data_IF_807534544109
#
_entry.id   IF_807534544109
#
_cell.length_a   1.000
_cell.length_b   1.000
_cell.length_c   1.000
_cell.angle_alpha   90.00
_cell.angle_beta   90.00
_cell.angle_gamma   90.00
#
_symmetry.space_group_name_H-M   'P 1'
#
loop_
_entity.id
_entity.type
_entity.pdbx_description
1 polymer ?
#
# COMPACT_ATOMS: atom_id res chain seq x y z
N UNK A 1 0.45 -4.25 9.48
CA UNK A 1 -0.16 -3.70 8.03
C UNK A 1 -1.55 -3.74 7.63
N UNK A 2 -2.06 -2.76 7.94
CA UNK A 2 -3.37 -2.34 7.98
C UNK A 2 -4.08 -0.91 7.30
N UNK A 3 -3.18 -0.46 6.48
CA UNK A 3 -3.25 0.71 5.74
C UNK A 3 -3.74 0.45 4.09
N UNK A 4 -5.20 0.89 4.03
CA UNK A 4 -5.80 0.75 3.08
C UNK A 4 -4.89 1.77 1.43
N UNK A 5 -3.93 0.73 0.98
CA UNK A 5 -3.96 1.75 -0.36
C UNK A 5 -3.27 0.06 -1.38
N UNK A 6 -4.32 0.48 -2.32
CA UNK A 6 -3.75 -0.80 -3.56
C UNK A 6 -2.34 0.04 -3.77
N UNK A 7 -1.39 -1.26 -3.81
CA UNK A 7 0.13 -0.39 -4.16
C UNK A 7 0.31 -1.06 -5.19
N UNK A 8 1.12 0.22 -5.93
CA UNK A 8 1.51 -0.07 -7.36
C UNK A 8 3.12 -0.57 -7.64
N UNK A 9 3.46 -0.61 -7.16
CA UNK A 9 5.41 -0.61 -6.87
C UNK A 9 5.74 -0.88 -5.48
N UNK A 10 6.88 -2.29 -5.58
CA UNK A 10 6.95 -2.51 -4.12
C UNK A 10 8.69 -0.92 -4.64
N UNK A 11 9.66 -0.87 -5.31
CA UNK A 11 10.25 0.63 -5.06
C UNK A 11 10.35 1.68 -5.88
N UNK A 12 10.46 2.53 -4.69
CA UNK A 12 10.47 3.73 -5.58
C UNK A 12 11.13 3.88 -6.70
N UNK A 13 11.85 3.09 -7.36
CA UNK A 13 12.36 2.91 -9.35
C UNK A 13 11.51 2.29 -9.82
N UNK A 14 10.60 1.74 -9.35
CA UNK A 14 9.46 1.44 -10.12
C UNK A 14 9.90 -0.01 -10.88
N UNK A 15 10.70 -0.76 -10.42
CA UNK A 15 11.52 -2.25 -10.66
C UNK A 15 10.29 -3.08 -10.80
N UNK A 16 9.79 -3.21 -9.32
CA UNK A 16 8.41 -3.70 -9.02
C UNK A 16 7.43 -3.74 -9.06
N UNK A 17 6.33 -4.21 -10.50
CA UNK A 17 5.29 -3.63 -10.22
C UNK A 17 4.38 -4.40 -9.30
N UNK A 18 3.54 -3.89 -8.42
CA UNK A 18 2.52 -4.74 -7.74
C UNK A 18 1.11 -4.66 -8.03
N UNK A 19 0.62 -3.98 -9.11
CA UNK A 19 -0.64 -3.98 -9.73
C UNK A 19 -1.29 -5.18 -10.10
N UNK A 20 -2.05 -5.29 -9.30
CA UNK A 20 -2.90 -6.94 -9.56
C UNK A 20 -3.53 -7.14 -10.94
N UNK A 21 -4.11 -5.79 -11.69
CA UNK A 21 -4.56 -5.75 -13.23
C UNK A 21 -3.28 -5.22 -14.32
N UNK A 22 -3.09 -5.41 -15.47
CA UNK A 22 -2.66 -4.14 -16.15
C UNK A 22 -2.86 -3.25 -16.45
N UNK A 23 -4.62 -3.10 -16.74
CA UNK A 23 -5.32 -1.82 -16.52
C UNK A 23 -4.94 -1.08 -15.20
N UNK A 24 -4.77 -1.60 -14.48
CA UNK A 24 -4.51 -0.88 -12.85
C UNK A 24 -3.38 -0.37 -12.85
N UNK A 25 -1.97 -1.51 -13.37
CA UNK A 25 -0.72 -1.04 -13.60
C UNK A 25 -0.18 0.54 -14.55
N UNK A 26 -1.48 0.25 -15.44
CA UNK A 26 -1.14 1.80 -16.57
C UNK A 26 -1.86 2.92 -15.91
N UNK A 27 -2.72 2.80 -14.70
CA UNK A 27 -3.37 4.32 -14.36
C UNK A 27 -2.25 3.96 -13.29
N UNK A 28 -1.55 3.67 -12.30
CA UNK A 28 -0.87 3.80 -11.57
C UNK A 28 0.52 4.49 -12.27
N UNK A 29 0.54 4.17 -13.19
CA UNK A 29 2.12 4.63 -14.14
C UNK A 29 1.44 6.13 -14.70
N UNK A 30 0.13 6.59 -14.85
CA UNK A 30 -0.37 7.50 -15.45
C UNK A 30 -0.48 9.00 -14.16
N UNK A 31 -1.07 8.63 -13.25
CA UNK A 31 -1.05 9.44 -11.93
C UNK A 31 -0.86 8.89 -10.69
N UNK A 32 -0.47 8.19 -10.14
CA UNK A 32 -0.07 7.64 -9.22
C UNK A 32 1.15 7.80 -8.99
N UNK A 33 2.13 7.55 -9.69
CA UNK A 33 3.95 7.88 -9.45
C UNK A 33 4.07 8.97 -8.25
N UNK A 34 2.96 10.59 -8.01
CA UNK A 34 3.68 11.50 -6.80
C UNK A 34 3.54 11.02 -5.43
N UNK A 35 2.28 10.11 -5.60
CA UNK A 35 1.71 9.54 -4.31
C UNK A 35 2.64 8.25 -3.41
N UNK A 36 3.50 8.98 -2.43
CA UNK A 36 4.44 8.04 -1.75
C UNK A 36 3.35 6.57 -0.94
N UNK A 37 1.88 6.84 -1.04
CA UNK A 37 1.06 5.68 -0.42
C UNK A 37 0.92 4.45 -1.16
N UNK A 38 1.20 4.62 -2.95
CA UNK A 38 1.23 3.62 -3.31
C UNK A 38 2.39 2.58 -3.54
N UNK A 39 3.55 3.29 -2.59
CA UNK A 39 4.73 2.20 -2.69
C UNK A 39 5.18 1.71 -1.36
N UNK A 40 5.85 0.01 -1.56
CA UNK A 40 6.17 -0.05 -0.03
C UNK A 40 7.27 0.16 0.12
N UNK A 41 8.97 1.44 -0.13
CA UNK A 41 9.69 1.34 0.20
C UNK A 41 9.76 2.33 1.24
N UNK A 42 8.65 3.09 0.78
CA UNK A 42 8.34 4.23 1.98
C UNK A 42 8.01 3.87 3.81
N UNK A 43 7.46 2.56 3.65
CA UNK A 43 7.04 1.86 4.25
C UNK A 43 7.75 0.64 5.33
N UNK A 44 8.89 0.23 4.16
CA UNK A 44 9.52 -0.62 4.79
C UNK A 44 11.02 0.17 5.36
N UNK A 45 11.45 1.60 4.53
CA UNK A 45 12.13 2.19 5.50
C UNK A 45 11.83 2.56 6.42
N UNK A 46 10.35 3.25 6.81
CA UNK A 46 9.86 3.23 8.13
C UNK A 46 9.71 2.24 8.99
N UNK A 47 10.33 1.48 9.01
CA UNK A 47 10.19 0.17 9.56
C UNK A 47 11.43 -0.50 10.12
N UNK A 48 11.35 -1.26 11.48
CA UNK A 48 12.15 -1.69 11.70
C UNK A 48 12.58 -3.38 11.18
N UNK A 49 13.37 -3.50 10.41
CA UNK A 49 13.99 -5.36 10.04
C UNK A 49 13.05 -6.33 10.78
N UNK A 50 13.70 -6.08 12.05
CA UNK A 50 13.03 -7.49 13.28
C UNK A 50 11.20 -7.11 13.49
N UNK A 51 10.81 -5.82 12.82
CA UNK A 51 9.32 -6.24 12.87
C UNK A 51 8.72 -6.72 11.91
N UNK A 52 9.44 -6.52 10.64
CA UNK A 52 9.04 -6.62 9.45
C UNK A 52 9.25 -8.90 9.92
N UNK A 53 10.41 -8.83 9.87
CA UNK A 53 10.24 -10.34 9.74
C UNK A 53 10.18 -11.19 10.66
N UNK A 54 9.49 -10.48 12.35
CA UNK A 54 8.82 -11.35 13.08
C UNK A 54 7.33 -10.82 13.24
N UNK A 55 6.66 -10.08 11.67
CA UNK A 55 5.33 -9.86 12.49
C UNK A 55 4.42 -11.17 11.21
N UNK A 56 3.31 -11.15 12.12
CA UNK A 56 2.30 -12.15 11.60
C UNK A 56 2.05 -12.14 10.44
N UNK A 57 2.81 -11.20 9.16
CA UNK A 57 3.12 -11.23 7.88
C UNK A 57 4.45 -11.67 7.18
N UNK A 58 4.96 -12.12 8.13
CA UNK A 58 6.27 -12.06 7.18
C UNK A 58 6.37 -13.17 6.45
N UNK A 59 6.17 -14.49 7.05
CA UNK A 59 5.96 -15.78 5.73
C UNK A 59 5.23 -15.25 4.21
N UNK A 60 3.94 -14.40 4.48
CA UNK A 60 3.13 -13.76 3.29
C UNK A 60 4.01 -12.52 2.86
N UNK A 61 4.85 -11.64 3.43
CA UNK A 61 5.43 -11.40 2.46
C UNK A 61 6.64 -11.67 1.82
N UNK A 62 7.43 -12.88 2.56
CA UNK A 62 8.39 -13.23 1.69
C UNK A 62 7.95 -14.30 0.58
N UNK A 63 6.78 -15.09 0.63
CA UNK A 63 6.25 -16.18 -0.74
C UNK A 63 5.85 -14.88 -1.30
N UNK A 64 5.17 -13.91 -1.44
CA UNK A 64 4.09 -12.72 -1.85
C UNK A 64 5.05 -11.81 -3.25
N UNK A 65 6.63 -11.43 -2.24
CA UNK A 65 7.00 -9.93 -2.64
C UNK A 65 8.91 -10.31 -2.35
N UNK A 66 9.29 -10.86 -1.43
CA UNK A 66 10.47 -10.77 -1.11
C UNK A 66 11.43 -11.99 -2.01
N UNK A 67 11.06 -12.84 -2.21
CA UNK A 67 11.46 -13.78 -2.48
C UNK A 67 11.83 -13.25 -4.13
N UNK A 68 10.54 -12.73 -4.87
CA UNK A 68 10.49 -12.51 -6.30
C UNK A 68 11.94 -11.29 -6.13
N UNK A 69 12.06 -10.66 -4.95
CA UNK A 69 12.97 -9.28 -5.04
C UNK A 69 14.31 -9.88 -4.59
N UNK A 70 14.54 -10.89 -4.18
CA UNK A 70 16.01 -11.66 -4.07
C UNK A 70 16.44 -12.85 -5.19
N UNK A 71 15.24 -12.93 -6.10
CA UNK A 71 15.69 -13.80 -6.89
C UNK A 71 17.00 -12.85 -7.73
N UNK A 72 17.07 -11.99 -7.59
CA UNK A 72 17.89 -10.88 -8.29
C UNK A 72 18.99 -10.63 -7.55
N UNK A 73 20.63 -10.46 -7.97
CA UNK A 73 21.66 -9.65 -6.89
C UNK A 73 21.05 -8.02 -6.48
N UNK A 74 20.53 -7.00 -7.52
CA UNK A 74 20.31 -5.94 -7.23
C UNK A 74 19.06 -6.31 -6.49
N UNK A 75 18.29 -6.89 -6.65
CA UNK A 75 17.05 -6.77 -5.31
C UNK A 75 17.23 -7.10 -4.48
N UNK A 76 18.58 -8.47 -4.12
CA UNK A 76 18.83 -8.50 -2.92
C UNK A 76 19.75 -7.27 -2.50
N UNK A 77 20.75 -6.44 -2.73
CA UNK A 77 21.50 -5.89 -2.46
C UNK A 77 20.68 -4.72 -1.97
N UNK A 78 19.17 -4.44 -2.45
CA UNK A 78 18.54 -3.29 -2.32
C UNK A 78 17.83 -3.55 -1.24
N UNK A 79 17.39 -4.56 -1.17
CA UNK A 79 16.19 -5.07 -0.45
C UNK A 79 17.31 -4.93 1.52
N UNK A 80 18.44 -5.33 1.58
CA UNK A 80 19.46 -5.46 2.48
C UNK A 80 19.59 -3.97 2.75
N UNK A 81 19.67 -2.87 1.83
CA UNK A 81 20.15 -1.34 2.13
C UNK A 81 18.94 -0.67 2.64
N UNK A 82 17.21 -1.01 2.68
CA UNK A 82 16.59 -0.39 3.18
C UNK A 82 16.45 -0.33 4.76
N UNK A 83 17.52 -1.49 5.65
CA UNK A 83 17.32 -1.34 6.85
C UNK A 83 18.95 -1.30 7.39
N UNK A 84 19.78 -0.97 6.48
CA UNK A 84 21.29 -0.50 7.09
C UNK A 84 21.50 0.05 7.82
N UNK A 85 22.03 0.69 8.76
CA UNK A 85 22.61 1.58 9.97
C UNK A 85 24.09 2.50 9.31
N UNK A 86 24.45 3.49 9.68
CA UNK A 86 22.99 4.23 10.47
C UNK A 86 21.77 4.83 9.98
N UNK A 87 20.87 5.22 10.23
CA UNK A 87 19.17 5.55 9.58
C UNK A 87 19.59 7.11 9.04
N UNK A 88 19.73 7.21 7.95
CA UNK A 88 19.34 8.78 7.24
C UNK A 88 18.99 9.50 8.47
N UNK A 89 19.41 11.13 7.96
CA UNK A 89 18.92 12.10 8.82
C UNK A 89 17.38 12.52 7.99
N UNK A 90 16.35 13.21 8.74
CA UNK A 90 15.22 13.31 7.99
C UNK A 90 15.30 14.14 7.49
N UNK A 91 16.53 14.59 6.71
CA UNK A 91 16.53 16.12 5.94
C UNK A 91 16.86 14.87 4.28
N UNK A 92 17.90 13.91 4.72
CA UNK A 92 18.18 13.21 3.73
C UNK A 92 17.15 12.41 3.08
N UNK A 93 16.17 12.07 3.87
CA UNK A 93 14.87 10.93 3.83
C UNK A 93 13.91 12.12 2.73
N UNK A 94 13.46 12.94 3.19
CA UNK A 94 12.89 14.57 2.78
C UNK A 94 13.64 14.48 0.87
N UNK A 95 15.01 14.26 0.88
CA UNK A 95 15.37 14.75 -0.47
C UNK A 95 15.22 13.34 -1.53
N UNK A 96 15.41 12.08 -0.27
CA UNK A 96 15.11 11.17 -1.08
C UNK A 96 13.49 10.98 -1.99
N UNK A 97 13.40 11.20 -0.89
CA UNK A 97 11.41 10.76 -1.80
C UNK A 97 11.21 11.87 -2.58
N UNK A 98 11.35 13.10 -2.66
CA UNK A 98 11.39 14.40 -3.19
C UNK A 98 12.14 13.98 -4.89
N UNK A 99 13.50 13.50 -4.55
CA UNK A 99 14.47 12.84 -6.07
C UNK A 99 14.13 11.74 -6.74
N UNK A 100 12.56 11.29 -5.97
CA UNK A 100 11.79 9.86 -6.80
C UNK A 100 10.56 10.94 -7.10
N UNK A 101 10.43 11.87 -7.07
CA UNK A 101 9.16 12.65 -7.12
C UNK A 101 7.85 12.38 -6.36
N UNK A 102 8.56 11.70 -5.36
CA UNK A 102 7.10 11.87 -4.44
C UNK A 102 6.48 12.94 -4.08
N UNK A 103 5.71 13.39 -3.41
CA UNK A 103 5.13 14.68 -3.44
C UNK A 103 3.77 15.01 -2.67
N UNK A 104 3.45 14.08 -2.02
CA UNK A 104 1.97 14.01 -1.23
C UNK A 104 2.21 12.06 -1.02
N UNK A 105 1.19 12.24 0.26
CA UNK A 105 0.53 10.59 0.65
C UNK A 105 -0.63 10.35 0.86
N UNK A 106 -1.40 9.78 0.28
CA UNK A 106 -2.57 9.57 0.07
C UNK A 106 -3.18 8.11 0.51
N UNK A 107 -3.55 7.96 1.36
CA UNK A 107 -4.28 6.37 1.47
C UNK A 107 -5.82 6.18 0.56
N UNK A 108 -6.10 4.96 0.48
CA UNK A 108 -7.93 5.23 -0.17
C UNK A 108 -8.72 5.13 1.16
N UNK A 109 -10.02 5.72 0.75
CA UNK A 109 -11.26 5.73 1.71
C UNK A 109 -11.64 4.01 2.25
N UNK A 110 -12.02 4.13 3.28
CA UNK A 110 -12.49 2.77 3.66
C UNK A 110 -12.87 2.87 4.76
N UNK A 111 -14.53 1.86 5.10
CA UNK A 111 -15.06 2.51 6.07
C UNK A 111 -15.22 0.56 7.28
N UNK A 112 -13.57 0.19 7.17
CA UNK A 112 -13.49 -0.93 7.58
C UNK A 112 -13.39 -0.68 9.51
N UNK A 113 -12.83 0.29 9.57
CA UNK A 113 -12.29 1.11 10.98
C UNK A 113 -12.62 2.45 10.64
N UNK A 114 -12.89 3.21 11.92
CA UNK A 114 -12.80 4.33 12.00
C UNK A 114 -11.85 4.64 12.28
N UNK A 115 -11.31 5.56 11.96
CA UNK A 115 -9.33 6.14 12.34
C UNK A 115 -9.93 6.83 13.02
N UNK A 116 -8.36 6.55 14.35
CA UNK A 116 -8.19 6.93 15.47
C UNK A 116 -7.10 7.98 15.07
N UNK A 117 -7.44 9.06 15.82
CA UNK A 117 -6.50 10.35 15.56
C UNK A 117 -6.14 10.91 17.30
N UNK A 118 -5.16 11.18 17.54
CA UNK A 118 -4.66 12.26 18.50
C UNK A 118 -3.49 13.01 18.02
N UNK A 119 -4.12 14.38 18.39
CA UNK A 119 -3.69 15.13 18.35
C UNK A 119 -2.86 15.92 19.31
N UNK A 120 -1.37 16.50 19.45
CA UNK A 120 -1.04 16.79 20.90
C UNK A 120 0.22 18.13 20.69
N UNK A 121 -0.30 19.15 21.29
CA UNK A 121 1.08 20.27 21.19
C UNK A 121 1.31 20.51 22.49
N UNK A 122 3.04 21.06 22.12
CA UNK A 122 3.87 21.52 22.95
C UNK A 122 3.81 22.75 23.51
N UNK A 123 3.27 23.15 25.02
CA UNK A 123 3.56 23.92 25.45
C UNK A 123 5.20 24.69 25.76
N UNK A 124 6.06 25.79 25.38
CA UNK A 124 6.92 26.50 26.14
C UNK A 124 7.34 27.50 26.90
N UNK A 125 7.00 27.44 27.80
CA UNK A 125 7.01 28.64 28.94
C UNK A 125 8.25 29.27 28.87
N UNK A 126 8.16 30.50 29.10
CA UNK A 126 9.19 31.15 28.98
C UNK A 126 10.52 30.62 30.57
N UNK A 127 10.44 29.79 31.13
CA UNK A 127 11.64 29.58 31.24
C UNK A 127 12.13 28.11 30.76
N UNK A 128 11.90 27.82 29.35
CA UNK A 128 12.12 26.27 28.94
C UNK A 128 11.25 25.09 29.42
N UNK A 129 10.35 25.32 30.07
CA UNK A 129 9.71 24.04 30.61
C UNK A 129 8.75 23.81 29.17
N UNK A 130 8.96 22.51 28.87
CA UNK A 130 7.78 21.72 27.83
C UNK A 130 7.09 21.04 28.48
N UNK A 131 5.75 21.50 27.90
CA UNK A 131 4.66 20.63 28.69
C UNK A 131 3.73 20.26 27.57
N UNK A 132 2.83 19.12 27.39
CA UNK A 132 2.76 18.44 26.18
C UNK A 132 0.96 18.19 26.31
N UNK A 133 0.32 19.09 25.93
CA UNK A 133 -1.40 19.00 26.22
C UNK A 133 -1.75 18.30 24.68
N UNK A 134 -3.12 16.68 24.95
CA UNK A 134 -3.70 16.94 23.79
C UNK A 134 -4.86 17.26 23.64
N UNK A 135 -5.00 17.81 22.74
CA UNK A 135 -6.13 18.96 22.17
C UNK A 135 -7.36 17.93 21.15
N UNK A 136 -6.92 16.91 20.73
CA UNK A 136 -7.79 15.89 19.83
C UNK A 136 -7.53 14.73 20.37
N UNK A 137 -8.55 13.62 20.55
CA UNK A 137 -8.38 12.53 20.70
C UNK A 137 -9.84 11.63 20.22
N UNK A 138 -9.28 10.92 19.57
CA UNK A 138 -10.52 9.70 18.74
C UNK A 138 -9.91 8.42 18.65
N UNK A 139 -10.04 7.71 19.40
CA UNK A 139 -10.21 6.11 19.02
C UNK A 139 -10.35 5.31 17.96
N UNK A 140 -9.47 4.39 17.76
CA UNK A 140 -9.51 3.69 16.13
C UNK A 140 -10.82 2.34 16.79
N UNK A 141 -12.13 2.23 16.18
CA UNK A 141 -12.30 1.36 16.19
C UNK A 141 -13.27 0.65 15.31
N UNK A 142 -13.34 -0.78 15.75
CA UNK A 142 -13.22 -1.86 15.00
C UNK A 142 -14.87 -1.58 14.14
N UNK A 143 -15.57 -1.75 13.07
CA UNK A 143 -17.11 -1.52 12.93
C UNK A 143 -17.39 -2.83 12.66
N UNK A 144 -16.81 -3.85 12.39
CA UNK A 144 -17.43 -5.38 12.34
C UNK A 144 -17.49 -5.24 10.55
N UNK A 145 -17.22 -6.97 10.14
CA UNK A 145 -17.02 -7.24 9.03
C UNK A 145 -18.46 -7.10 7.98
N UNK A 146 -19.80 -6.98 8.89
CA UNK A 146 -21.39 -7.12 7.91
C UNK A 146 -21.39 -5.66 7.36
N UNK A 147 -20.42 -4.71 8.81
CA UNK A 147 -20.72 -3.14 7.65
C UNK A 147 -19.72 -2.64 7.28
N UNK A 148 -19.04 -3.59 6.91
CA UNK A 148 -17.63 -3.20 5.97
C UNK A 148 -18.45 -2.94 4.29
N UNK A 149 -18.71 -2.07 3.72
CA UNK A 149 -19.02 -2.15 2.52
C UNK A 149 -18.36 -1.69 1.25
N UNK A 150 -16.95 -1.22 1.73
CA UNK A 150 -15.52 -0.93 0.82
C UNK A 150 -14.94 -1.71 0.45
N UNK A 151 -15.21 -3.11 0.91
CA UNK A 151 -14.87 -4.30 1.13
C UNK A 151 -14.73 -4.94 -0.64
N UNK A 152 -15.52 -4.23 -1.43
CA UNK A 152 -15.77 -4.33 -2.84
C UNK A 152 -15.01 -3.34 -3.41
N UNK A 153 -14.67 -2.46 -2.59
CA UNK A 153 -13.77 -1.40 -3.60
C UNK A 153 -12.05 -1.37 -3.51
N UNK A 154 -11.85 -2.57 -2.52
CA UNK A 154 -10.19 -3.01 -1.52
C UNK A 154 -10.60 -3.61 -0.70
N UNK A 155 -10.27 -4.76 -0.96
CA UNK A 155 -10.17 -5.62 0.44
C UNK A 155 -9.36 -6.01 1.24
N UNK A 156 -7.86 -4.60 0.88
CA UNK A 156 -6.66 -4.74 1.42
C UNK A 156 -5.27 -5.77 1.35
N UNK A 157 -4.22 -5.12 1.01
CA UNK A 157 -3.29 -6.02 0.80
C UNK A 157 -2.94 -7.14 1.52
N UNK A 158 -3.36 -7.01 3.22
CA UNK A 158 -3.24 -8.17 4.02
C UNK A 158 -4.04 -9.64 3.32
N UNK A 159 -5.31 -9.25 3.05
CA UNK A 159 -6.34 -10.50 2.08
C UNK A 159 -5.17 -10.98 1.00
N UNK A 160 -4.60 -10.00 -0.26
CA UNK A 160 -4.16 -10.13 -1.22
C UNK A 160 -2.64 -10.74 -0.89
N UNK A 161 -1.77 -10.54 0.03
CA UNK A 161 -0.53 -11.50 0.62
C UNK A 161 -1.22 -12.89 1.10
N UNK A 162 -2.00 -12.95 2.04
CA UNK A 162 -2.50 -14.45 2.53
C UNK A 162 -3.29 -15.02 1.51
N UNK A 163 -3.67 -14.89 0.56
CA UNK A 163 -4.23 -15.51 -0.86
C UNK A 163 -3.13 -15.47 -1.79
N UNK A 164 -1.97 -14.93 -1.71
CA UNK A 164 -0.78 -15.46 -2.36
C UNK A 164 -0.27 -16.62 -2.06
N UNK A 165 -0.18 -16.07 -0.60
CA UNK A 165 1.04 -17.19 0.43
C UNK A 165 0.11 -18.64 0.27
N UNK A 166 -0.97 -18.77 0.55
CA UNK A 166 -1.90 -20.14 0.46
C UNK A 166 -1.42 -20.85 -0.84
N UNK A 167 -1.35 -20.03 -2.12
CA UNK A 167 -1.77 -20.65 -3.63
C UNK A 167 -0.38 -20.25 -4.11
N UNK A 168 0.29 -20.17 -3.34
CA UNK A 168 1.91 -19.95 -3.51
C UNK A 168 2.32 -18.83 -5.06
N UNK A 169 1.16 -18.34 -5.09
CA UNK A 169 1.42 -16.94 -6.04
C UNK A 169 3.08 -15.92 -5.86
N UNK A 170 3.30 -14.69 -6.33
CA UNK A 170 3.57 -13.74 -6.18
C UNK A 170 2.56 -12.79 -6.17
N UNK A 171 2.76 -11.63 -5.69
CA UNK A 171 2.34 -10.07 -5.69
C UNK A 171 2.83 -9.07 -7.34
N UNK A 172 3.96 -9.23 -7.35
CA UNK A 172 5.23 -8.91 -8.23
C UNK A 172 4.49 -9.48 -9.95
N UNK A 173 4.03 -8.31 -10.87
CA UNK A 173 3.82 -8.64 -12.17
C UNK A 173 5.25 -9.08 -12.56
N UNK A 174 4.67 -10.68 -13.17
CA UNK A 174 5.98 -10.63 -14.24
C UNK A 174 6.94 -11.47 -13.56
N UNK A 175 6.73 -12.28 -12.71
CA UNK A 175 7.22 -12.53 -11.79
C UNK A 175 7.38 -14.01 -12.26
N UNK A 176 6.40 -14.85 -12.44
CA UNK A 176 6.10 -16.16 -13.11
C UNK A 176 4.82 -16.58 -13.85
N UNK A 177 4.75 -17.12 -14.75
CA UNK A 177 3.50 -17.23 -16.14
C UNK A 177 2.16 -18.06 -14.51
N UNK A 178 2.30 -18.49 -13.77
CA UNK A 178 1.71 -19.15 -12.64
C UNK A 178 0.72 -18.05 -11.80
N UNK A 179 1.81 -17.10 -11.75
CA UNK A 179 1.33 -15.85 -10.88
C UNK A 179 0.61 -14.70 -11.77
N UNK A 180 1.07 -14.67 -13.21
CA UNK A 180 0.62 -13.77 -13.45
C UNK A 180 -0.92 -14.18 -14.60
N UNK A 181 -0.73 -15.63 -14.17
CA UNK A 181 -2.22 -16.24 -14.76
C UNK A 181 -3.11 -15.78 -13.38
N UNK A 182 -2.85 -16.56 -12.27
CA UNK A 182 -3.61 -15.91 -11.32
C UNK A 182 -4.56 -14.85 -10.99
N UNK A 183 -3.60 -13.53 -11.54
CA UNK A 183 -3.75 -12.29 -11.78
C UNK A 183 -5.13 -12.12 -12.34
N UNK A 184 -5.03 -12.68 -13.14
CA UNK A 184 -6.01 -12.56 -14.19
C UNK A 184 -7.47 -12.93 -13.75
N UNK A 185 -7.59 -13.79 -12.55
CA UNK A 185 -8.72 -14.23 -11.98
C UNK A 185 -8.86 -13.11 -10.88
N UNK A 186 -7.86 -12.47 -10.37
CA UNK A 186 -7.99 -12.09 -9.25
C UNK A 186 -9.11 -11.13 -8.37
N UNK A 187 -9.86 -10.64 -9.50
CA UNK A 187 -11.00 -9.74 -9.17
C UNK A 187 -12.11 -11.23 -8.25
N UNK A 188 -12.19 -12.37 -9.27
CA UNK A 188 -12.91 -13.38 -8.90
C UNK A 188 -12.71 -13.98 -7.47
N UNK A 189 -11.47 -14.37 -7.29
CA UNK A 189 -10.83 -14.83 -6.27
C UNK A 189 -11.16 -14.36 -4.66
N UNK A 190 -10.35 -12.96 -5.02
CA UNK A 190 -10.62 -11.86 -4.02
C UNK A 190 -11.70 -11.55 -3.41
N UNK A 191 -12.81 -10.71 -4.30
CA UNK A 191 -14.09 -10.39 -4.34
C UNK A 191 -15.35 -11.01 -4.44
N UNK A 192 -14.73 -12.54 -5.10
CA UNK A 192 -16.10 -13.65 -5.25
C UNK A 192 -17.08 -12.98 -6.02
N UNK A 193 -16.55 -11.72 -6.86
CA UNK A 193 -17.54 -11.49 -8.57
C UNK A 193 -17.98 -12.80 -9.13
N UNK A 194 -19.19 -12.80 -9.84
CA UNK A 194 -19.23 -13.62 -10.70
C UNK A 194 -18.65 -14.16 -12.13
N UNK A 195 -17.73 -14.65 -12.80
CA UNK A 195 -17.27 -14.57 -14.13
C UNK A 195 -17.83 -14.22 -14.71
N UNK A 196 -19.04 -14.24 -15.06
CA UNK A 196 -19.71 -14.23 -16.27
C UNK A 196 -20.83 -13.14 -16.50
N UNK A 197 -20.78 -12.25 -15.49
CA UNK A 197 -21.67 -10.45 -15.38
C UNK A 197 -21.05 -10.17 -16.37
N UNK A 198 -21.72 -9.55 -17.92
CA UNK A 198 -21.09 -8.61 -18.36
C UNK A 198 -21.03 -7.42 -17.68
N UNK A 199 -21.53 -6.73 -16.20
CA UNK A 199 -20.67 -5.90 -15.53
C UNK A 199 -19.63 -6.14 -15.20
N UNK A 200 -19.44 -6.96 -14.21
CA UNK A 200 -17.70 -7.57 -13.91
C UNK A 200 -17.01 -7.03 -15.08
N UNK A 201 -17.37 -7.74 -16.36
CA UNK A 201 -16.34 -7.39 -17.38
C UNK A 201 -16.68 -5.78 -17.90
N UNK A 202 -18.02 -5.31 -17.81
CA UNK A 202 -17.86 -3.89 -17.79
C UNK A 202 -16.74 -3.20 -16.91
N UNK A 203 -17.29 -3.39 -15.91
CA UNK A 203 -15.86 -2.65 -14.48
C UNK A 203 -14.79 -2.73 -14.60
N UNK A 204 -14.79 -3.91 -14.99
CA UNK A 204 -13.16 -4.51 -15.35
C UNK A 204 -12.34 -4.04 -16.66
N UNK A 205 -13.36 -3.27 -17.35
CA UNK A 205 -13.09 -2.98 -18.86
C UNK A 205 -12.66 -1.40 -19.18
N UNK A 206 -13.51 -0.77 -18.09
CA UNK A 206 -13.73 0.67 -18.02
C UNK A 206 -12.88 1.20 -16.50
N UNK A 207 -12.63 0.73 -15.50
CA UNK A 207 -12.24 0.89 -13.98
C UNK A 207 -10.71 0.02 -14.10
N UNK A 208 -10.88 -1.23 -14.55
CA UNK A 208 -10.10 -2.03 -13.82
C UNK A 208 -10.79 -2.70 -12.56
N UNK A 209 -9.97 -3.29 -11.45
CA UNK A 209 -10.66 -3.89 -10.65
C UNK A 209 -11.14 -3.16 -9.90
N UNK A 210 -12.42 -3.74 -9.53
CA UNK A 210 -13.84 -2.74 -8.97
C UNK A 210 -12.74 -1.24 -8.22
N UNK A 211 -12.44 -0.25 -8.74
CA UNK A 211 -12.36 1.05 -7.60
C UNK A 211 -13.00 1.98 -8.20
N UNK A 212 -14.27 2.79 -7.70
CA UNK A 212 -14.34 3.98 -8.01
C UNK A 212 -13.09 4.81 -7.23
N UNK A 213 -12.50 5.29 -8.18
CA UNK A 213 -11.73 6.56 -7.51
C UNK A 213 -12.77 7.51 -7.67
N UNK A 214 -13.33 7.92 -5.93
CA UNK A 214 -13.84 8.77 -5.50
C UNK A 214 -12.61 9.78 -5.02
N UNK A 215 -11.85 10.55 -6.43
CA UNK A 215 -11.26 11.58 -6.72
C UNK A 215 -12.61 12.98 -6.53
N UNK A 216 -12.97 13.28 -5.23
CA UNK A 216 -12.93 14.36 -5.24
C UNK A 216 -12.79 15.40 -6.53
N UNK A 217 -13.52 16.25 -6.76
CA UNK A 217 -13.73 17.21 -8.18
C UNK A 217 -12.72 18.20 -7.96
N UNK A 218 -11.34 17.81 -8.17
CA UNK A 218 -10.24 18.85 -7.91
C UNK A 218 -11.32 20.33 -7.91
N UNK A 219 -11.17 21.25 -7.00
CA UNK A 219 -11.81 22.33 -7.26
C UNK A 219 -11.21 23.73 -8.22
N UNK A 220 -12.04 23.53 -9.43
CA UNK A 220 -11.80 24.45 -10.13
C UNK A 220 -12.02 25.64 -9.67
N UNK A 221 -10.62 26.95 -9.22
CA UNK A 221 -11.49 28.23 -8.47
C UNK A 221 -11.43 28.83 -9.95
N UNK A 222 -13.07 29.51 -9.55
CA UNK A 222 -13.67 30.39 -10.48
C UNK A 222 -13.00 31.96 -9.84
#
# INVERSE_FOLDING_TARGET
MRMFAQYCWVDMGRVYELSTTARRQARCDRSMTHNGAVYWEPLLRNSLQQDVAHSSYSSALQASIFDVVQSSPSGSVWLASLWAKPWPIIADEVAFWHANGLTYWQTQLTNYYEQGLQETIEIENALGLRTSITIHSTSQSYRGLSVWSLVYTYAGVWNDLLECQVISCSLIRGANAYSDMVKQEWDVRAYRLPVNDTLVQLVGTEFGTASPNLLWPSTTPL
#
